data_IF_110667980516
#
_entry.id   IF_110667980516
#
_cell.length_a   1.000
_cell.length_b   1.000
_cell.length_c   1.000
_cell.angle_alpha   90.00
_cell.angle_beta   90.00
_cell.angle_gamma   90.00
#
_symmetry.space_group_name_H-M   'P 1'
#
loop_
_entity.id
_entity.type
_entity.pdbx_description
1 polymer ?
#
# COMPACT_ATOMS: atom_id res chain seq x y z
N UNK A 1 6.05 16.00 -57.63
CA UNK A 1 5.87 15.43 -56.22
C UNK A 1 5.80 14.81 -55.62
N UNK A 2 6.75 14.29 -54.63
CA UNK A 2 7.10 12.80 -54.09
C UNK A 2 6.12 13.06 -52.88
N UNK A 3 5.07 12.07 -52.45
CA UNK A 3 4.69 11.73 -51.84
C UNK A 3 5.94 10.98 -50.55
N UNK A 4 6.05 11.65 -49.09
CA UNK A 4 6.74 11.22 -48.31
C UNK A 4 5.72 10.59 -47.30
N UNK A 5 5.20 8.81 -47.79
CA UNK A 5 4.47 8.85 -46.27
C UNK A 5 5.35 8.24 -45.13
N UNK A 6 4.86 8.81 -44.47
CA UNK A 6 5.20 9.23 -42.33
C UNK A 6 5.16 7.26 -42.56
N UNK A 7 6.18 7.12 -42.23
CA UNK A 7 5.94 5.40 -41.67
C UNK A 7 5.74 5.58 -39.96
N UNK A 8 4.82 5.27 -39.69
CA UNK A 8 4.71 5.07 -38.47
C UNK A 8 5.14 4.16 -37.15
N UNK A 9 6.35 4.78 -36.70
CA UNK A 9 6.98 3.75 -35.68
C UNK A 9 5.99 3.19 -34.92
N UNK A 10 5.83 2.04 -34.91
CA UNK A 10 5.03 1.04 -34.00
C UNK A 10 6.33 0.93 -32.92
N UNK A 11 4.96 1.90 -31.36
CA UNK A 11 6.40 2.30 -30.09
C UNK A 11 5.83 0.01 -30.14
N UNK A 12 7.13 -0.35 -29.98
CA UNK A 12 7.21 -1.63 -29.00
C UNK A 12 6.76 -1.59 -27.77
N UNK A 13 6.01 -1.82 -27.41
CA UNK A 13 5.54 -2.15 -25.90
C UNK A 13 6.95 -3.16 -25.04
N UNK A 14 7.40 -2.35 -24.29
CA UNK A 14 8.41 -3.32 -23.70
C UNK A 14 7.98 -4.34 -23.08
N UNK A 15 8.42 -5.26 -23.56
CA UNK A 15 8.11 -7.20 -23.29
C UNK A 15 8.62 -6.52 -21.36
N UNK A 16 7.70 -7.30 -20.59
CA UNK A 16 8.00 -7.85 -19.29
C UNK A 16 9.46 -8.20 -19.41
N UNK A 17 10.49 -8.16 -18.98
CA UNK A 17 11.65 -8.66 -18.51
C UNK A 17 11.04 -9.65 -17.75
N UNK A 18 11.01 -11.27 -18.33
CA UNK A 18 10.53 -12.36 -17.58
C UNK A 18 12.05 -13.01 -16.66
N UNK A 19 11.79 -13.85 -15.76
CA UNK A 19 13.15 -14.31 -15.30
C UNK A 19 12.50 -15.79 -14.54
N UNK A 20 13.43 -16.38 -14.39
CA UNK A 20 13.09 -17.88 -13.34
C UNK A 20 13.29 -18.02 -12.26
N UNK A 21 12.30 -18.23 -11.07
CA UNK A 21 12.28 -18.50 -10.07
C UNK A 21 13.74 -19.71 -9.99
N UNK A 22 14.04 -20.39 -8.93
CA UNK A 22 15.03 -21.38 -8.52
C UNK A 22 13.92 -22.86 -8.66
N UNK A 23 12.75 -22.62 -8.70
CA UNK A 23 11.77 -23.92 -9.05
C UNK A 23 11.28 -23.72 -10.66
N UNK A 24 11.78 -22.87 -11.36
CA UNK A 24 11.48 -23.08 -12.67
C UNK A 24 10.19 -21.93 -13.12
N UNK A 25 9.57 -21.56 -12.42
CA UNK A 25 8.33 -20.78 -12.34
C UNK A 25 8.90 -19.25 -13.19
N UNK A 26 8.57 -19.07 -14.80
CA UNK A 26 8.98 -17.75 -14.76
C UNK A 26 8.12 -16.17 -14.46
N UNK A 27 8.52 -15.53 -13.55
CA UNK A 27 8.21 -14.23 -12.58
C UNK A 27 8.29 -13.05 -13.07
N UNK A 28 8.22 -11.96 -13.00
CA UNK A 28 8.58 -10.65 -13.40
C UNK A 28 9.94 -10.23 -12.89
N UNK A 29 11.17 -9.64 -13.42
CA UNK A 29 12.00 -9.05 -12.90
C UNK A 29 11.83 -8.70 -11.64
N UNK A 30 10.97 -7.96 -10.99
CA UNK A 30 10.37 -7.13 -9.86
C UNK A 30 10.47 -8.40 -8.23
N UNK A 31 10.58 -9.47 -8.82
CA UNK A 31 9.80 -10.75 -7.84
C UNK A 31 11.41 -10.99 -7.69
N UNK A 32 12.57 -11.18 -8.12
CA UNK A 32 13.34 -11.07 -7.78
C UNK A 32 14.21 -10.31 -7.17
N UNK A 33 14.15 -8.61 -7.39
CA UNK A 33 14.31 -7.55 -6.91
C UNK A 33 14.03 -7.54 -5.43
N UNK A 34 12.97 -8.02 -4.95
CA UNK A 34 11.99 -7.88 -3.88
C UNK A 34 12.53 -8.88 -3.01
N UNK A 35 12.70 -10.06 -3.57
CA UNK A 35 13.34 -11.06 -2.64
C UNK A 35 15.28 -10.54 -2.29
N UNK A 36 16.04 -10.05 -3.32
CA UNK A 36 17.18 -9.48 -2.86
C UNK A 36 17.61 -8.26 -2.05
N UNK A 37 16.19 -7.10 -2.03
CA UNK A 37 15.82 -6.54 -1.05
C UNK A 37 16.06 -6.41 0.59
N UNK A 38 16.49 -7.20 1.06
CA UNK A 38 16.37 -7.67 2.69
C UNK A 38 15.43 -6.47 3.41
N UNK A 39 14.23 -7.42 2.87
CA UNK A 39 12.80 -7.05 3.31
C UNK A 39 12.70 -5.44 3.13
N UNK A 40 12.80 -4.37 2.05
CA UNK A 40 12.71 -3.39 1.63
C UNK A 40 13.57 -2.46 1.67
N UNK A 41 14.41 -3.17 2.37
CA UNK A 41 16.03 -2.63 2.94
C UNK A 41 17.09 -1.57 1.61
N UNK A 42 17.59 -2.47 0.89
CA UNK A 42 18.18 -2.23 0.13
C UNK A 42 17.76 -2.49 -1.07
N UNK A 43 18.46 -1.65 -2.32
CA UNK A 43 19.51 -0.62 -1.97
C UNK A 43 19.13 0.77 -1.70
N UNK A 44 17.59 0.64 -1.17
CA UNK A 44 17.11 1.73 -0.22
C UNK A 44 18.16 2.76 0.68
N UNK A 45 18.74 2.43 1.41
CA UNK A 45 18.97 2.31 2.85
C UNK A 45 20.53 3.14 2.42
N UNK A 46 21.06 2.50 1.62
CA UNK A 46 22.72 2.99 1.10
C UNK A 46 21.86 4.13 0.22
N UNK A 47 21.08 4.63 -0.55
CA UNK A 47 20.82 5.64 -1.55
C UNK A 47 20.32 6.66 -1.20
N UNK A 48 19.70 6.71 0.31
CA UNK A 48 19.04 7.62 1.09
C UNK A 48 20.12 8.65 1.43
N UNK A 49 21.05 8.15 1.81
CA UNK A 49 22.84 8.90 2.19
C UNK A 49 23.21 9.49 1.40
N UNK A 50 23.40 9.19 0.09
CA UNK A 50 24.09 9.42 -0.58
C UNK A 50 23.98 10.51 -1.13
N UNK A 51 24.70 11.35 -1.79
CA UNK A 51 25.08 13.14 -2.73
C UNK A 51 23.90 13.36 -3.52
N UNK A 52 23.06 11.64 -4.60
CA UNK A 52 21.93 12.11 -5.69
C UNK A 52 21.20 12.76 -4.89
N UNK A 53 20.06 13.70 -6.09
CA UNK A 53 18.91 14.24 -5.89
C UNK A 53 17.85 13.40 -6.14
N UNK A 54 18.71 12.05 -6.79
CA UNK A 54 16.90 11.14 -6.80
C UNK A 54 17.95 9.69 -6.77
N UNK A 55 16.58 8.94 -6.41
CA UNK A 55 16.77 7.27 -6.46
C UNK A 55 17.21 6.52 -7.66
N UNK A 56 17.81 5.47 -8.20
CA UNK A 56 18.37 4.63 -9.10
C UNK A 56 16.41 3.98 -9.07
N UNK A 57 16.21 3.36 -9.97
CA UNK A 57 14.57 2.52 -10.66
C UNK A 57 14.53 1.52 -9.83
N UNK A 58 15.71 1.27 -8.93
CA UNK A 58 15.94 -0.36 -8.14
C UNK A 58 15.03 0.41 -6.44
N UNK A 59 15.67 1.24 -6.27
CA UNK A 59 15.25 1.89 -5.52
C UNK A 59 13.80 2.46 -4.96
N UNK A 60 13.68 2.99 -6.51
CA UNK A 60 12.20 3.83 -6.68
C UNK A 60 10.98 2.87 -6.53
N UNK A 61 11.41 1.40 -7.00
CA UNK A 61 10.29 0.60 -6.85
C UNK A 61 9.97 0.16 -5.04
N UNK A 62 11.29 0.24 -4.09
CA UNK A 62 11.43 -0.01 -2.60
C UNK A 62 10.64 1.08 -2.22
N UNK A 63 11.15 2.06 -2.43
CA UNK A 63 10.61 3.22 -1.85
C UNK A 63 8.54 3.49 -1.94
N UNK A 64 8.22 2.53 -3.18
CA UNK A 64 6.94 2.52 -3.27
C UNK A 64 6.38 1.82 -1.66
N UNK A 65 6.89 1.12 -1.37
CA UNK A 65 6.29 0.09 -0.09
C UNK A 65 6.12 1.21 1.18
N UNK A 66 6.96 2.42 1.34
CA UNK A 66 7.00 3.05 2.02
C UNK A 66 6.48 4.63 1.66
N UNK A 67 5.48 4.49 0.77
CA UNK A 67 4.61 5.25 0.45
C UNK A 67 4.93 6.62 -0.37
N UNK A 68 6.59 6.46 -0.96
CA UNK A 68 6.77 7.81 -1.62
C UNK A 68 6.91 7.60 -3.13
N UNK A 69 6.98 7.85 -3.70
CA UNK A 69 7.40 8.32 -5.45
C UNK A 69 7.95 9.37 -5.87
N UNK A 70 9.15 8.49 -6.51
CA UNK A 70 10.31 9.66 -6.94
C UNK A 70 9.37 10.18 -8.70
N UNK A 71 9.21 11.32 -8.79
CA UNK A 71 8.42 11.83 -9.89
C UNK A 71 9.46 13.55 -10.20
N UNK A 72 9.14 13.97 -11.55
CA UNK A 72 9.84 15.31 -11.83
C UNK A 72 9.34 16.06 -12.23
N UNK A 73 9.70 17.79 -11.85
CA UNK A 73 8.75 18.74 -12.44
C UNK A 73 8.60 18.42 -13.79
N UNK A 74 7.75 18.59 -14.19
CA UNK A 74 7.12 18.45 -16.43
C UNK A 74 6.96 19.92 -16.35
N UNK A 75 6.97 20.85 -15.94
CA UNK A 75 7.20 22.03 -15.62
C UNK A 75 8.46 22.73 -16.54
N UNK A 76 9.40 22.16 -15.42
CA UNK A 76 10.85 22.58 -15.28
C UNK A 76 11.47 21.69 -16.78
N UNK A 77 10.46 21.00 -17.64
CA UNK A 77 11.46 20.40 -18.70
C UNK A 77 12.18 21.01 -19.47
N UNK A 78 13.12 20.70 -19.88
CA UNK A 78 13.84 21.26 -20.63
C UNK A 78 15.14 20.81 -21.64
N UNK A 79 15.01 20.49 -22.92
CA UNK A 79 16.11 20.09 -23.64
C UNK A 79 17.08 20.18 -23.32
N UNK A 80 18.07 18.75 -23.15
CA UNK A 80 19.45 19.15 -22.41
C UNK A 80 19.44 19.16 -21.14
N UNK A 81 18.77 19.29 -19.89
CA UNK A 81 18.83 19.76 -18.93
C UNK A 81 18.62 18.43 -18.15
N UNK A 82 19.05 18.30 -16.87
CA UNK A 82 18.95 17.11 -16.30
C UNK A 82 17.06 17.08 -15.30
N UNK A 83 16.57 16.10 -15.25
CA UNK A 83 14.87 16.46 -14.60
C UNK A 83 15.55 16.62 -13.35
N UNK A 84 14.40 17.96 -12.97
CA UNK A 84 13.79 18.80 -11.61
C UNK A 84 13.37 17.54 -10.74
N UNK A 85 14.17 16.65 -9.56
CA UNK A 85 13.52 15.72 -9.29
C UNK A 85 12.51 15.92 -8.17
N UNK A 86 11.85 15.26 -7.95
CA UNK A 86 10.76 15.47 -6.57
C UNK A 86 10.18 14.13 -5.87
N UNK A 87 10.13 14.03 -4.67
CA UNK A 87 9.37 12.96 -4.40
C UNK A 87 7.72 13.62 -3.99
N UNK A 88 6.41 12.29 -4.17
CA UNK A 88 5.62 12.23 -4.07
C UNK A 88 5.44 11.99 -2.65
N UNK A 89 4.78 11.62 -1.42
CA UNK A 89 4.57 10.96 -0.17
C UNK A 89 3.43 10.94 0.22
N UNK A 90 2.57 9.91 0.39
CA UNK A 90 1.33 9.41 0.81
C UNK A 90 1.11 8.27 1.74
N UNK A 91 0.14 9.19 2.93
CA UNK A 91 0.09 8.58 3.89
C UNK A 91 -0.96 7.40 4.56
N UNK A 92 -1.03 7.16 5.43
CA UNK A 92 -1.86 5.81 5.88
C UNK A 92 -2.52 6.35 6.67
N UNK A 93 -4.05 6.03 6.48
CA UNK A 93 -4.92 6.58 7.76
C UNK A 93 -6.03 5.47 7.54
N UNK A 94 -6.24 4.77 8.23
CA UNK A 94 -6.91 3.73 8.29
C UNK A 94 -8.19 3.96 9.31
N UNK A 95 -9.22 3.71 7.68
CA UNK A 95 -10.76 4.40 8.24
C UNK A 95 -10.72 5.81 8.16
N UNK A 96 -9.93 6.19 7.72
CA UNK A 96 -9.82 8.07 6.75
C UNK A 96 -9.67 8.42 8.37
N UNK A 97 -9.21 8.07 9.67
CA UNK A 97 -9.07 8.90 10.49
C UNK A 97 -7.66 9.77 10.38
N UNK A 98 -7.42 11.03 10.75
CA UNK A 98 -6.38 12.03 10.77
C UNK A 98 -6.72 12.52 12.07
N UNK A 99 -5.67 12.04 12.92
CA UNK A 99 -5.59 13.49 14.09
C UNK A 99 -5.46 14.83 13.99
N UNK A 100 -6.17 15.92 14.52
CA UNK A 100 -5.37 17.36 14.13
C UNK A 100 -4.42 17.81 14.46
N UNK A 101 -3.43 17.24 15.04
CA UNK A 101 -2.28 17.42 14.87
C UNK A 101 -1.50 16.49 13.77
N UNK A 102 -1.43 15.53 13.06
CA UNK A 102 -1.12 15.34 11.84
C UNK A 102 -1.30 16.14 10.88
N UNK A 103 -3.06 16.67 10.69
CA UNK A 103 -3.33 17.33 9.90
C UNK A 103 -2.53 18.80 9.90
N UNK A 104 -2.17 19.25 10.82
CA UNK A 104 -1.49 20.60 11.25
C UNK A 104 0.08 20.39 10.57
N UNK A 105 0.77 19.52 11.35
CA UNK A 105 1.77 19.20 10.63
C UNK A 105 2.12 18.90 9.29
N UNK A 106 1.11 18.73 8.15
CA UNK A 106 1.04 17.51 7.18
C UNK A 106 0.81 19.22 6.39
N UNK A 107 -0.05 20.07 6.93
CA UNK A 107 -0.08 21.63 6.08
C UNK A 107 0.88 22.08 6.46
N UNK A 108 1.84 22.60 7.38
CA UNK A 108 3.23 23.31 7.94
C UNK A 108 4.09 22.87 6.30
N UNK A 109 4.38 21.34 6.60
CA UNK A 109 5.00 20.05 5.64
C UNK A 109 4.87 20.71 4.05
N UNK A 110 3.95 20.69 3.97
CA UNK A 110 3.41 20.86 2.48
C UNK A 110 3.75 22.74 1.81
N UNK A 111 3.56 23.72 2.56
CA UNK A 111 3.97 24.89 2.43
C UNK A 111 5.49 24.74 2.57
N UNK A 112 5.84 24.40 3.85
CA UNK A 112 8.15 24.48 3.79
C UNK A 112 8.59 23.59 3.23
N UNK A 113 8.21 22.48 2.68
CA UNK A 113 9.29 21.58 2.38
C UNK A 113 8.46 20.52 0.81
N UNK A 114 7.48 21.51 0.34
CA UNK A 114 6.25 20.71 -0.16
C UNK A 114 6.29 21.28 -1.52
N UNK A 115 5.26 21.41 -2.55
CA UNK A 115 5.09 22.32 -3.52
C UNK A 115 3.29 23.27 -3.23
N UNK A 116 3.62 23.62 -1.49
CA UNK A 116 2.21 24.05 -0.92
C UNK A 116 0.61 23.63 -1.34
N UNK A 117 0.68 22.37 -1.69
CA UNK A 117 -0.17 21.62 -1.84
C UNK A 117 -0.75 20.48 -1.22
N UNK A 118 -1.76 20.00 -0.39
CA UNK A 118 -1.99 19.41 0.43
C UNK A 118 -3.28 18.01 0.04
N UNK A 119 -2.92 16.99 -1.01
CA UNK A 119 -4.44 16.35 -1.69
C UNK A 119 -4.87 14.99 -0.88
N UNK A 120 -6.31 15.05 -0.91
CA UNK A 120 -7.13 13.95 -0.29
C UNK A 120 -7.09 13.01 -1.13
N UNK A 121 -6.79 11.47 -0.93
CA UNK A 121 -7.25 10.46 -1.76
C UNK A 121 -8.57 10.11 -1.89
N UNK A 122 -9.02 9.34 -3.38
CA UNK A 122 -10.09 8.45 -2.70
C UNK A 122 -9.99 7.25 -2.11
N UNK A 123 -8.84 7.03 -1.64
CA UNK A 123 -8.20 6.02 -0.34
C UNK A 123 -8.36 6.51 0.82
N UNK A 124 -8.70 7.50 1.19
CA UNK A 124 -8.62 8.25 2.40
C UNK A 124 -7.65 8.33 3.38
N UNK A 125 -6.62 8.73 2.58
CA UNK A 125 -5.45 9.34 2.95
C UNK A 125 -5.02 10.50 2.14
N UNK A 126 -3.83 11.54 2.53
CA UNK A 126 -3.31 12.94 2.47
C UNK A 126 -2.41 12.42 1.32
N UNK A 127 -1.98 13.31 0.58
CA UNK A 127 -0.47 13.34 -0.46
C UNK A 127 -0.15 14.43 -0.56
N UNK A 128 1.26 14.75 -0.17
CA UNK A 128 2.18 16.09 -0.41
C UNK A 128 3.06 15.65 -1.35
N UNK A 129 3.55 16.80 -2.53
CA UNK A 129 4.38 16.81 -3.76
C UNK A 129 5.47 17.78 -3.14
N UNK A 130 6.45 17.89 -4.56
CA UNK A 130 7.07 18.54 -4.29
C UNK A 130 8.39 18.33 -3.74
N UNK A 131 8.55 17.58 -2.71
CA UNK A 131 9.66 17.31 -2.01
C UNK A 131 10.81 16.43 -1.94
N UNK A 132 11.88 17.30 -2.20
CA UNK A 132 13.18 17.09 -2.25
C UNK A 132 13.58 16.01 -1.50
N UNK A 133 14.65 14.91 -2.12
CA UNK A 133 15.13 13.82 -1.52
C UNK A 133 16.18 14.32 -0.07
N UNK A 134 16.39 15.18 -0.26
CA UNK A 134 17.44 15.69 0.95
C UNK A 134 16.39 16.38 2.27
N UNK A 135 15.20 16.66 2.14
CA UNK A 135 14.37 16.90 3.19
C UNK A 135 13.28 15.35 3.83
N UNK A 136 13.99 14.49 2.63
CA UNK A 136 12.57 13.19 3.45
C UNK A 136 12.65 12.51 4.89
N UNK A 137 13.97 12.56 5.39
CA UNK A 137 14.06 13.20 6.74
C UNK A 137 13.59 13.49 7.25
N UNK A 138 13.29 14.86 7.56
CA UNK A 138 12.32 15.64 8.30
C UNK A 138 10.88 15.46 8.14
N UNK A 139 10.49 15.53 6.98
CA UNK A 139 9.37 14.83 6.45
C UNK A 139 8.85 13.94 7.01
N UNK A 140 9.17 12.70 7.07
CA UNK A 140 8.90 11.63 7.29
C UNK A 140 9.45 11.30 9.15
N UNK A 141 9.88 12.22 9.68
CA UNK A 141 10.45 12.30 11.03
C UNK A 141 9.05 12.79 11.82
N UNK A 142 8.41 14.08 11.13
CA UNK A 142 7.39 14.98 11.81
C UNK A 142 5.98 14.50 11.70
N UNK A 143 6.08 13.63 10.48
CA UNK A 143 5.04 12.29 10.02
C UNK A 143 5.02 11.90 11.16
N UNK A 144 5.62 10.51 11.59
CA UNK A 144 6.19 10.00 12.78
C UNK A 144 5.67 10.60 13.89
N UNK A 145 6.04 11.78 14.36
CA UNK A 145 6.01 12.60 15.97
C UNK A 145 4.48 13.24 15.94
N UNK A 146 3.92 12.99 14.60
CA UNK A 146 2.81 13.38 14.68
C UNK A 146 1.63 12.54 14.56
N UNK A 147 1.83 11.18 14.82
CA UNK A 147 1.57 9.89 15.15
C UNK A 147 0.74 9.41 13.23
N UNK A 148 1.45 9.87 12.32
CA UNK A 148 1.35 9.43 11.15
C UNK A 148 1.88 8.15 10.88
N UNK A 149 1.78 7.54 9.38
CA UNK A 149 2.61 6.77 8.66
C UNK A 149 2.83 6.83 7.20
N UNK A 150 3.83 6.16 6.30
CA UNK A 150 3.95 6.38 5.18
C UNK A 150 4.24 5.17 4.74
N UNK A 151 4.15 4.11 5.97
CA UNK A 151 4.52 2.44 5.69
C UNK A 151 3.31 2.01 5.01
N UNK A 152 3.21 1.14 3.58
CA UNK A 152 1.99 0.25 3.40
C UNK A 152 1.15 1.62 2.90
N UNK A 153 1.44 2.85 2.71
CA UNK A 153 0.23 3.15 2.08
C UNK A 153 0.32 3.35 0.21
N UNK A 154 1.41 2.14 -0.16
CA UNK A 154 1.91 2.12 -1.60
C UNK A 154 2.30 0.49 -1.70
N UNK A 155 2.62 0.46 -2.78
CA UNK A 155 3.84 -1.04 -2.98
C UNK A 155 2.42 -2.20 -3.29
N UNK A 156 3.51 -3.24 -3.23
CA UNK A 156 2.68 -4.67 -3.37
C UNK A 156 2.57 -5.45 -1.77
N UNK A 157 1.89 -4.96 -1.32
CA UNK A 157 1.08 -5.42 -0.14
C UNK A 157 0.03 -4.79 0.15
N UNK A 158 -1.17 -5.12 1.55
CA UNK A 158 -2.59 -4.10 1.55
C UNK A 158 -1.84 -2.81 1.72
N UNK A 159 -2.86 -1.62 1.14
CA UNK A 159 -2.71 -0.39 1.25
C UNK A 159 -3.42 -0.28 2.27
N UNK A 160 -4.01 1.10 2.15
CA UNK A 160 -4.47 2.03 3.43
C UNK A 160 -6.28 1.26 3.44
N UNK A 161 -6.36 1.03 4.56
CA UNK A 161 -7.44 0.07 4.80
C UNK A 161 -9.46 1.26 4.86
N UNK A 162 -10.33 1.54 4.17
CA UNK A 162 -10.81 2.12 3.97
C UNK A 162 -12.36 1.93 5.23
N UNK A 163 -12.77 2.60 5.45
CA UNK A 163 -14.52 2.97 6.21
C UNK A 163 -14.62 3.86 5.78
N UNK A 164 -16.42 3.83 6.56
CA UNK A 164 -17.15 4.89 5.97
C UNK A 164 -16.89 6.45 6.25
N UNK A 165 -16.31 7.25 6.24
CA UNK A 165 -15.79 8.42 6.55
C UNK A 165 -16.70 9.62 6.65
N UNK A 166 -17.70 9.08 6.69
CA UNK A 166 -19.00 10.31 7.39
C UNK A 166 -19.16 10.37 8.44
N UNK A 167 -19.07 11.23 9.53
CA UNK A 167 -18.79 11.16 11.01
C UNK A 167 -20.07 10.51 11.58
N UNK A 168 -20.90 9.51 11.29
CA UNK A 168 -21.92 9.37 11.95
C UNK A 168 -21.32 8.36 13.46
N UNK A 169 -22.19 8.51 14.47
CA UNK A 169 -21.49 8.18 15.34
C UNK A 169 -22.77 7.29 15.89
N UNK A 170 -22.92 6.25 15.45
CA UNK A 170 -23.61 5.14 15.86
C UNK A 170 -22.75 4.11 15.87
N UNK A 171 -22.94 2.74 17.07
CA UNK A 171 -22.59 1.78 16.88
C UNK A 171 -21.70 1.29 15.72
N UNK A 172 -22.65 0.78 14.89
CA UNK A 172 -22.20 0.22 13.57
C UNK A 172 -21.02 0.75 12.97
N UNK A 173 -21.05 2.02 12.60
CA UNK A 173 -20.16 2.82 12.19
C UNK A 173 -18.64 2.85 12.87
N UNK A 174 -19.07 2.99 14.29
CA UNK A 174 -17.92 3.20 15.26
C UNK A 174 -16.77 1.48 15.12
N UNK A 175 -17.78 0.74 15.07
CA UNK A 175 -17.63 -0.72 14.77
C UNK A 175 -16.39 -1.31 13.33
N UNK A 176 -17.46 -0.18 12.10
CA UNK A 176 -16.49 -0.36 11.21
C UNK A 176 -15.44 0.29 10.75
N UNK A 177 -14.79 1.22 11.54
CA UNK A 177 -14.02 2.12 11.89
C UNK A 177 -12.88 1.46 12.73
N UNK A 178 -13.27 1.12 13.75
CA UNK A 178 -12.00 0.13 14.60
C UNK A 178 -11.85 -0.89 14.30
N UNK A 179 -13.22 -2.08 13.10
CA UNK A 179 -12.40 -2.79 12.30
C UNK A 179 -11.55 -2.66 11.22
N UNK A 180 -11.92 -1.74 10.89
CA UNK A 180 -10.71 -1.34 9.35
C UNK A 180 -9.20 -0.96 9.80
N UNK A 181 -9.28 -0.19 11.24
CA UNK A 181 -7.77 -0.04 11.78
C UNK A 181 -7.02 -1.51 12.87
N UNK A 182 -8.09 -1.99 12.86
CA UNK A 182 -7.55 -3.37 13.54
C UNK A 182 -6.65 -4.33 11.89
N UNK A 183 -7.73 -4.57 11.03
CA UNK A 183 -7.55 -4.97 9.91
C UNK A 183 -6.17 -4.24 8.89
N UNK A 184 -6.06 -2.84 9.25
CA UNK A 184 -4.88 -2.57 8.90
C UNK A 184 -3.46 -2.48 9.28
N UNK A 185 -3.44 -2.69 11.10
CA UNK A 185 -2.90 -3.30 11.76
C UNK A 185 -2.43 -4.51 11.22
N UNK A 186 -3.10 -5.31 11.10
CA UNK A 186 -3.09 -6.94 10.94
C UNK A 186 -2.32 -6.87 9.64
N UNK A 187 -2.19 -6.44 9.20
CA UNK A 187 -2.03 -6.74 7.71
C UNK A 187 -0.82 -5.37 7.14
N UNK A 188 -0.05 -5.04 8.51
CA UNK A 188 0.81 -4.20 8.15
C UNK A 188 2.09 -5.24 8.10
N UNK A 189 3.60 -4.86 7.44
CA UNK A 189 4.57 -5.48 7.11
C UNK A 189 5.21 -5.28 8.86
N UNK A 190 5.54 -6.84 8.65
CA UNK A 190 6.55 -7.72 9.85
C UNK A 190 8.12 -7.21 10.11
N UNK A 191 8.41 -7.73 9.07
CA UNK A 191 9.50 -7.08 8.82
C UNK A 191 10.02 -5.48 9.54
N UNK A 192 11.35 -5.82 10.47
CA UNK A 192 12.14 -4.51 10.95
C UNK A 192 12.12 -3.98 10.44
N UNK A 193 12.82 -4.42 8.83
CA UNK A 193 13.11 -3.42 7.72
C UNK A 193 12.20 -2.51 7.45
N UNK A 194 10.51 -3.47 6.96
CA UNK A 194 9.73 -2.86 6.77
C UNK A 194 9.62 -1.28 7.22
N UNK A 195 9.82 -0.80 8.45
CA UNK A 195 9.54 0.44 8.92
C UNK A 195 11.19 1.03 8.82
N UNK A 196 11.74 0.43 8.51
CA UNK A 196 13.29 0.80 7.88
C UNK A 196 13.18 2.50 7.41
N UNK A 197 12.48 3.20 6.84
CA UNK A 197 12.23 4.61 6.16
C UNK A 197 11.90 5.21 7.47
N UNK A 198 11.14 5.13 8.70
CA UNK A 198 10.53 5.38 9.39
C UNK A 198 11.63 5.37 10.85
N UNK A 199 12.69 4.55 11.04
CA UNK A 199 13.59 3.97 11.80
C UNK A 199 14.52 5.03 11.34
N UNK A 200 14.88 4.91 9.98
CA UNK A 200 16.05 6.17 9.52
C UNK A 200 15.76 7.32 9.96
N UNK A 201 14.54 7.87 9.81
CA UNK A 201 13.75 9.28 9.96
C UNK A 201 13.49 9.96 11.69
N UNK A 202 13.42 9.19 12.57
CA UNK A 202 13.24 9.27 13.43
C UNK A 202 14.69 8.90 14.81
N UNK A 203 14.95 7.73 14.52
CA UNK A 203 16.05 7.09 15.15
C UNK A 203 16.12 6.29 16.14
N UNK A 204 14.18 6.34 16.38
CA UNK A 204 13.99 5.60 18.10
C UNK A 204 12.76 4.98 17.49
N UNK A 205 12.64 3.80 18.05
CA UNK A 205 11.58 2.66 17.78
C UNK A 205 10.42 3.12 18.46
N UNK A 206 10.44 4.15 19.85
CA UNK A 206 9.76 4.87 20.28
C UNK A 206 7.96 5.40 19.93
N UNK A 207 8.07 5.77 18.90
CA UNK A 207 7.25 6.31 18.37
C UNK A 207 6.57 5.41 16.74
N UNK A 208 7.04 4.41 17.02
CA UNK A 208 6.21 3.78 15.68
C UNK A 208 4.78 3.17 16.54
N UNK A 209 3.78 3.50 15.34
CA UNK A 209 2.22 3.22 15.95
C UNK A 209 2.42 2.10 16.21
N UNK A 210 2.00 1.64 17.91
CA UNK A 210 1.83 0.49 18.23
C UNK A 210 0.54 -0.41 17.54
N UNK A 211 0.48 -1.22 16.92
CA UNK A 211 -0.49 -2.51 17.35
C UNK A 211 -1.91 -2.46 17.99
N UNK A 212 -2.86 -2.58 17.84
CA UNK A 212 -3.80 -2.92 18.95
C UNK A 212 -3.60 -4.40 19.34
N UNK A 213 -3.35 -4.07 20.87
CA UNK A 213 -3.02 -5.15 21.75
C UNK A 213 -3.52 -6.65 21.39
N UNK A 214 -4.93 -6.56 20.68
CA UNK A 214 -5.59 -7.86 20.27
C UNK A 214 -4.78 -8.20 19.33
N UNK A 215 -4.49 -7.23 18.11
CA UNK A 215 -3.72 -7.55 16.68
C UNK A 215 -2.80 -8.31 17.14
N UNK A 216 -2.09 -7.57 18.00
CA UNK A 216 -0.62 -7.79 18.29
C UNK A 216 -0.67 -9.26 18.64
N UNK A 217 -1.56 -9.96 19.68
CA UNK A 217 -1.52 -11.47 19.81
C UNK A 217 -1.73 -12.42 18.98
N UNK A 218 -3.00 -11.70 18.18
CA UNK A 218 -3.34 -12.59 16.74
C UNK A 218 -2.43 -12.84 16.10
N UNK A 219 -1.22 -11.59 15.83
CA UNK A 219 0.03 -11.72 15.10
C UNK A 219 1.02 -12.55 15.77
N UNK A 220 0.94 -13.01 16.97
CA UNK A 220 2.13 -13.79 17.74
C UNK A 220 0.87 -15.37 17.98
N UNK A 221 0.26 -15.44 17.50
CA UNK A 221 -0.29 -17.18 17.39
C UNK A 221 0.48 -16.98 15.95
N UNK A 222 1.27 -18.10 16.48
CA UNK A 222 2.25 -18.51 14.60
C UNK A 222 0.63 -19.24 14.31
N UNK A 223 0.44 -18.89 13.43
CA UNK A 223 -0.91 -19.66 12.51
C UNK A 223 -0.07 -21.28 12.00
N UNK A 224 -1.15 -21.65 12.21
CA UNK A 224 -1.47 -23.14 11.27
C UNK A 224 -0.31 -22.62 9.66
N UNK A 225 0.30 -24.09 9.58
CA UNK A 225 0.94 -24.22 8.49
C UNK A 225 0.70 -23.54 7.26
N UNK A 226 -0.46 -23.55 6.84
CA UNK A 226 -1.13 -22.47 5.47
C UNK A 226 -1.41 -21.33 5.28
N UNK A 227 -1.11 -20.28 6.60
CA UNK A 227 -1.15 -18.82 6.24
C UNK A 227 -0.02 -18.73 6.17
N UNK A 228 0.97 -19.12 6.33
CA UNK A 228 2.26 -18.11 6.60
C UNK A 228 3.68 -19.04 5.83
N UNK A 229 4.33 -17.81 5.49
CA UNK A 229 5.82 -18.04 4.29
C UNK A 229 6.49 -18.84 4.76
N UNK A 230 6.14 -19.67 5.62
CA UNK A 230 7.17 -19.85 6.96
C UNK A 230 8.98 -19.03 6.93
N UNK A 231 8.62 -17.72 7.06
CA UNK A 231 9.90 -16.77 7.06
C UNK A 231 9.42 -16.50 8.26
N UNK A 232 10.43 -16.19 9.22
CA UNK A 232 10.26 -15.43 10.91
C UNK A 232 9.98 -13.91 10.89
N UNK A 233 10.83 -13.35 9.75
CA UNK A 233 10.55 -11.85 10.22
C UNK A 233 9.82 -11.26 9.23
N UNK A 234 8.43 -12.27 8.41
CA UNK A 234 7.86 -11.37 7.39
C UNK A 234 6.76 -12.80 7.54
N UNK A 235 6.41 -13.63 8.22
CA UNK A 235 5.64 -14.42 8.32
C UNK A 235 4.06 -14.15 7.59
N UNK A 236 3.20 -13.30 7.09
CA UNK A 236 2.49 -13.21 6.12
C UNK A 236 2.60 -12.98 4.94
N UNK A 237 3.64 -12.39 4.46
CA UNK A 237 4.06 -11.73 3.04
C UNK A 237 5.15 -12.80 2.57
N UNK A 238 5.75 -13.01 3.60
CA UNK A 238 6.87 -13.81 2.83
C UNK A 238 8.10 -12.62 2.12
N UNK A 239 9.16 -12.49 2.08
CA UNK A 239 10.48 -12.24 1.29
C UNK A 239 10.16 -11.59 -0.22
N UNK A 240 9.18 -11.82 -0.97
CA UNK A 240 8.66 -11.12 -2.12
C UNK A 240 6.95 -10.42 -2.42
N UNK A 241 6.87 -10.49 -0.73
CA UNK A 241 5.28 -9.71 -0.74
C UNK A 241 4.59 -10.56 -1.38
N UNK A 242 3.44 -9.70 -2.10
CA UNK A 242 2.28 -9.58 -2.93
C UNK A 242 2.75 -9.73 -4.45
N UNK A 243 1.66 -10.11 -5.29
CA UNK A 243 2.07 -10.18 -6.95
C UNK A 243 1.89 -8.62 -7.72
N UNK A 244 1.17 -8.40 -6.49
CA UNK A 244 0.69 -6.65 -7.11
C UNK A 244 0.07 -6.00 -5.61
N UNK A 245 -0.44 -4.59 -5.88
CA UNK A 245 -1.29 -4.17 -4.54
C UNK A 245 -2.38 -4.80 -4.62
N UNK A 246 -2.59 -5.01 -2.98
CA UNK A 246 -3.81 -5.37 -2.24
C UNK A 246 -4.93 -4.41 -1.86
N UNK A 247 -6.12 -4.50 -1.61
CA UNK A 247 -6.77 -3.82 -1.09
C UNK A 247 -8.22 -4.15 -0.32
N UNK A 248 -8.30 -3.75 0.76
CA UNK A 248 -9.29 -3.85 1.73
C UNK A 248 -10.23 -2.49 1.59
N UNK A 249 -11.70 -3.03 2.26
CA UNK A 249 -12.24 -1.51 2.34
C UNK A 249 -13.68 -2.44 3.84
N UNK A 250 -13.98 -1.51 4.71
CA UNK A 250 -15.24 -2.21 5.84
C UNK A 250 -16.06 -1.46 5.82
N UNK A 251 -17.42 -1.97 5.75
CA UNK A 251 -18.47 -1.17 5.81
C UNK A 251 -19.75 -2.02 6.74
N UNK A 252 -20.51 -0.99 6.70
CA UNK A 252 -21.51 -1.03 7.58
C UNK A 252 -22.93 -2.04 6.23
N UNK A 253 -23.81 -2.62 6.36
CA UNK A 253 -24.99 -2.75 5.99
C UNK A 253 -25.94 -2.28 5.64
N UNK A 254 -26.17 -1.35 4.10
CA UNK A 254 -27.01 -0.40 3.23
C UNK A 254 -25.90 0.76 3.12
N UNK A 255 -24.52 0.45 3.50
CA UNK A 255 -23.69 1.79 3.29
C UNK A 255 -22.69 1.17 2.36
N UNK A 256 -22.41 2.24 0.71
CA UNK A 256 -21.51 1.21 0.12
C UNK A 256 -20.64 2.63 -0.54
N UNK A 257 -20.30 4.06 0.37
CA UNK A 257 -19.59 4.83 0.37
C UNK A 257 -18.32 5.18 0.11
N UNK A 258 -17.47 3.31 0.16
CA UNK A 258 -16.53 2.72 0.23
C UNK A 258 -16.10 2.41 -1.23
N UNK A 259 -17.36 2.03 -1.90
CA UNK A 259 -17.21 1.30 -3.05
C UNK A 259 -16.45 -0.16 -3.03
N UNK A 260 -17.06 -1.06 -1.59
CA UNK A 260 -16.79 -1.99 -1.61
C UNK A 260 -16.58 -2.94 -2.49
N UNK A 261 -17.22 -3.34 -3.66
CA UNK A 261 -17.13 -4.41 -4.88
C UNK A 261 -15.91 -4.01 -5.65
N UNK A 262 -15.06 -2.71 -5.27
CA UNK A 262 -14.10 -2.37 -6.01
C UNK A 262 -12.90 -2.57 -5.18
N UNK A 263 -12.57 -3.39 -4.18
CA UNK A 263 -11.61 -4.33 -3.48
C UNK A 263 -11.30 -5.47 -3.15
N UNK A 264 -10.40 -5.90 -3.36
CA UNK A 264 -9.31 -7.19 -2.95
C UNK A 264 -10.47 -7.76 -2.25
N UNK A 265 -10.59 -7.43 -0.97
CA UNK A 265 -11.41 -8.00 -0.03
C UNK A 265 -12.12 -7.11 0.41
N UNK A 266 -13.49 -6.97 0.44
CA UNK A 266 -14.86 -6.16 0.85
C UNK A 266 -15.47 -7.32 2.38
N UNK A 267 -15.69 -5.98 3.02
CA UNK A 267 -16.38 -6.32 4.31
C UNK A 267 -17.50 -5.88 4.92
N UNK A 268 -18.68 -5.91 5.22
CA UNK A 268 -19.92 -5.88 5.64
C UNK A 268 -19.50 -6.25 6.85
N UNK A 269 -19.39 -5.54 7.69
CA UNK A 269 -19.81 -5.66 9.24
C UNK A 269 -20.98 -5.88 10.25
N UNK A 270 -21.32 -6.75 10.90
CA UNK A 270 -22.71 -6.74 11.74
C UNK A 270 -22.46 -6.48 12.94
N UNK A 271 -23.28 -5.47 13.56
CA UNK A 271 -23.30 -5.41 15.19
C UNK A 271 -24.53 -5.95 15.74
N UNK A 272 -23.87 -6.39 16.98
CA UNK A 272 -24.88 -7.39 17.75
C UNK A 272 -26.03 -6.39 18.53
N UNK A 273 -27.02 -7.26 19.04
CA UNK A 273 -27.71 -5.72 19.91
C UNK A 273 -27.19 -4.47 21.18
N UNK A 274 -26.10 -5.88 21.48
CA UNK A 274 -25.09 -5.16 22.39
C UNK A 274 -24.20 -4.03 22.04
N UNK A 275 -23.77 -3.90 20.67
CA UNK A 275 -22.95 -2.69 20.16
C UNK A 275 -21.52 -3.40 19.84
N UNK A 276 -21.66 -4.88 20.03
CA UNK A 276 -20.29 -5.88 19.66
C UNK A 276 -20.80 -5.69 18.07
N UNK A 277 -19.30 -6.40 17.34
CA UNK A 277 -18.68 -7.19 16.19
C UNK A 277 -19.39 -9.12 16.47
N UNK A 278 -20.33 -8.93 15.67
CA UNK A 278 -21.49 -10.09 15.66
C UNK A 278 -20.49 -11.06 14.60
N UNK A 279 -19.85 -10.47 13.22
CA UNK A 279 -19.12 -11.13 12.55
C UNK A 279 -19.59 -10.16 10.80
N UNK A 280 -19.15 -10.86 9.91
CA UNK A 280 -19.10 -10.06 8.92
C UNK A 280 -18.77 -11.06 7.89
N UNK A 281 -19.97 -10.33 6.63
CA UNK A 281 -19.74 -10.43 5.14
C UNK A 281 -18.48 -10.25 4.15
N UNK A 282 -18.10 -11.24 3.35
CA UNK A 282 -17.05 -11.25 3.27
C UNK A 282 -17.02 -11.13 1.70
N UNK A 283 -16.54 -10.20 0.49
CA UNK A 283 -16.23 -9.99 -0.69
C UNK A 283 -15.02 -9.95 -1.46
N UNK A 284 -14.67 -11.21 -2.36
CA UNK A 284 -13.38 -11.31 -2.88
C UNK A 284 -13.09 -10.42 -4.12
N UNK A 285 -12.08 -10.84 -4.78
CA UNK A 285 -11.73 -10.40 -6.28
C UNK A 285 -11.50 -8.66 -6.83
N UNK A 286 -12.55 -8.09 -6.06
CA UNK A 286 -12.89 -6.89 -6.91
C UNK A 286 -11.56 -6.18 -6.86
N UNK A 287 -11.55 -5.18 -8.43
CA UNK A 287 -10.74 -4.57 -9.08
C UNK A 287 -10.79 -3.64 -10.43
N UNK A 288 -10.93 -1.97 -10.43
CA UNK A 288 -11.15 -1.46 -11.31
C UNK A 288 -9.87 -0.46 -12.02
N UNK A 289 -8.88 -1.61 -11.41
CA UNK A 289 -7.61 -1.15 -12.79
C UNK A 289 -7.38 -1.73 -14.24
N UNK A 290 -8.06 -0.20 -15.02
CA UNK A 290 -7.83 -0.82 -16.31
C UNK A 290 -6.82 0.02 -16.92
N UNK A 291 -5.82 -0.34 -17.76
CA UNK A 291 -4.87 0.78 -18.05
C UNK A 291 -5.12 1.01 -19.47
N UNK A 292 -5.00 2.59 -20.23
CA UNK A 292 -5.55 2.80 -21.18
C UNK A 292 -4.71 1.79 -22.39
N UNK A 293 -5.59 2.05 -23.28
CA UNK A 293 -5.01 0.76 -24.29
C UNK A 293 -4.32 -0.48 -24.53
N UNK A 294 -4.56 -0.52 -23.47
CA UNK A 294 -4.28 -2.43 -22.62
C UNK A 294 -5.43 -2.97 -22.14
N UNK A 295 -6.13 -4.18 -23.44
CA UNK A 295 -7.40 -4.79 -23.42
C UNK A 295 -6.96 -6.38 -22.47
N UNK A 296 -5.83 -6.68 -22.15
CA UNK A 296 -5.39 -7.23 -20.97
C UNK A 296 -5.30 -6.93 -19.68
N UNK A 297 -5.96 -5.47 -19.52
CA UNK A 297 -6.60 -5.40 -18.05
C UNK A 297 -7.79 -5.01 -18.06
N UNK A 298 -8.53 -5.33 -16.95
CA UNK A 298 -10.01 -5.55 -16.84
C UNK A 298 -10.64 -5.22 -15.62
N UNK A 299 -11.53 -4.43 -15.66
CA UNK A 299 -12.19 -4.23 -14.08
C UNK A 299 -12.84 -5.16 -13.86
N UNK A 300 -13.28 -5.73 -12.73
CA UNK A 300 -14.30 -6.99 -11.61
C UNK A 300 -14.54 -6.19 -10.60
N UNK A 301 -15.40 -6.48 -10.09
CA UNK A 301 -16.40 -6.50 -9.03
C UNK A 301 -16.16 -7.87 -8.08
N UNK A 302 -16.05 -7.32 -6.97
CA UNK A 302 -15.58 -8.65 -6.35
C UNK A 302 -17.04 -9.58 -5.83
N UNK A 303 -16.65 -10.77 -5.81
CA UNK A 303 -18.06 -11.76 -5.31
C UNK A 303 -18.12 -12.13 -3.90
N UNK A 304 -19.63 -12.33 -3.63
CA UNK A 304 -19.39 -13.08 -2.22
C UNK A 304 -19.37 -14.30 -1.92
N UNK A 305 -17.80 -13.89 -0.59
CA UNK A 305 -17.64 -15.53 -0.19
C UNK A 305 -18.06 -16.08 0.91
N UNK A 306 -18.96 -15.41 1.42
CA UNK A 306 -19.98 -15.67 2.80
C UNK A 306 -20.13 -14.85 4.04
N UNK A 307 -20.70 -15.48 5.21
CA UNK A 307 -20.49 -14.83 6.57
C UNK A 307 -19.61 -15.68 6.76
N UNK A 308 -18.66 -14.48 8.40
CA UNK A 308 -18.19 -15.12 9.30
C UNK A 308 -18.42 -14.87 10.31
N UNK A 309 -18.13 -15.76 11.15
CA UNK A 309 -18.29 -15.12 12.90
C UNK A 309 -16.80 -14.34 13.16
N UNK A 310 -17.57 -13.35 14.54
CA UNK A 310 -16.11 -12.65 14.86
C UNK A 310 -15.14 -13.14 14.85
N UNK A 311 -14.95 -14.78 16.21
CA UNK A 311 -13.55 -15.34 15.85
C UNK A 311 -12.69 -15.72 14.81
N UNK A 312 -13.20 -15.86 13.92
CA UNK A 312 -12.79 -16.51 12.60
C UNK A 312 -12.43 -15.29 11.31
N UNK A 313 -12.66 -13.93 11.73
CA UNK A 313 -12.55 -12.95 10.67
C UNK A 313 -11.08 -12.47 10.67
N UNK A 314 -10.22 -12.63 11.31
CA UNK A 314 -9.24 -12.06 11.11
C UNK A 314 -8.39 -13.01 10.47
N UNK A 315 -8.81 -14.73 10.74
CA UNK A 315 -7.89 -16.10 10.09
C UNK A 315 -8.36 -15.73 8.62
N UNK A 316 -9.57 -15.47 8.45
CA UNK A 316 -10.19 -15.30 7.07
C UNK A 316 -9.48 -14.67 5.87
N UNK A 317 -9.23 -12.89 6.65
CA UNK A 317 -8.47 -12.16 6.02
C UNK A 317 -7.03 -12.83 6.13
N UNK A 318 -6.46 -13.19 6.89
CA UNK A 318 -5.16 -13.61 6.75
C UNK A 318 -4.60 -14.78 5.31
N UNK A 319 -5.82 -15.36 5.04
CA UNK A 319 -5.76 -16.70 4.42
C UNK A 319 -6.32 -16.16 3.04
N UNK A 320 -6.88 -15.25 2.69
CA UNK A 320 -7.37 -14.94 1.63
C UNK A 320 -5.94 -13.87 1.22
N UNK A 321 -5.46 -13.04 1.72
CA UNK A 321 -4.19 -12.46 1.16
C UNK A 321 -2.78 -13.24 1.22
N UNK A 322 -2.67 -14.88 2.18
CA UNK A 322 -1.88 -15.73 1.58
C UNK A 322 -2.05 -16.21 0.51
N UNK A 323 -3.32 -16.51 0.31
CA UNK A 323 -4.08 -17.11 -1.31
C UNK A 323 -3.50 -16.18 -2.59
N UNK A 324 -3.65 -14.81 -2.42
CA UNK A 324 -3.21 -13.85 -3.06
C UNK A 324 -1.32 -13.71 -3.35
N UNK A 325 -0.60 -13.98 -2.28
CA UNK A 325 0.68 -14.38 -2.17
C UNK A 325 0.94 -15.51 -2.51
N UNK A 326 0.67 -16.64 -2.71
CA UNK A 326 0.81 -17.82 -2.93
C UNK A 326 0.15 -18.41 -4.51
N UNK A 327 -0.79 -17.73 -5.19
CA UNK A 327 -1.36 -18.23 -6.30
C UNK A 327 -1.74 -17.20 -6.89
N UNK A 328 -1.40 -15.49 -6.93
CA UNK A 328 -1.21 -14.62 -7.86
C UNK A 328 -0.41 -14.34 -8.79
N UNK A 329 -0.60 -14.14 -9.75
CA UNK A 329 -0.13 -14.12 -11.16
C UNK A 329 1.29 -13.09 -10.66
N UNK A 330 2.55 -13.70 -10.71
CA UNK A 330 3.72 -13.20 -10.57
C UNK A 330 4.46 -12.93 -11.93
N UNK A 331 4.49 -13.09 -12.89
CA UNK A 331 4.75 -13.36 -14.59
C UNK A 331 3.80 -12.28 -15.01
N UNK A 332 2.30 -12.01 -14.84
CA UNK A 332 2.43 -10.65 -15.60
C UNK A 332 1.31 -9.71 -14.44
N UNK A 333 2.57 -8.67 -14.15
CA UNK A 333 2.03 -7.39 -13.11
C UNK A 333 0.83 -6.56 -13.36
N UNK A 334 0.32 -6.93 -14.57
CA UNK A 334 -1.46 -6.27 -15.13
C UNK A 334 -2.31 -7.18 -14.72
N UNK A 335 -2.12 -8.62 -14.62
CA UNK A 335 -3.20 -9.52 -14.32
C UNK A 335 -3.49 -10.02 -12.63
N UNK A 336 -2.33 -9.14 -12.11
CA UNK A 336 -1.97 -9.74 -10.70
C UNK A 336 -3.13 -9.42 -9.74
N UNK A 337 -4.19 -9.15 -10.09
CA UNK A 337 -5.48 -8.95 -9.25
C UNK A 337 -6.98 -9.88 -9.34
#
# INVERSE_FOLDING_TARGET
>A
MIKVEKVKKKKDSAKEETVCLANGLEVSKFENFKKSSQFLKEPLATELVNESDHFTNDAVQLLKFHGSYQQDNRENRRPGKSKDWQMMLRLRNPGGEVPGKLFLALDELSDKLGNGTLRATTRQAFQMHGIRKENLKEVIQTIVNSMGSTLAACGDINRNVMAPAAPFDSPDYNIARALAKKVADLLTPMAGQGTFLELWADGDLEYTIKPDKDIEAIRKLQFKDNVFSGIKDEPLYGSTYLPRKFKCAVTVPGDNSVDLLTNDIGIVAFTSKDGNLEGCNFYVGGGMGRTHNNEETFARIADPLGYVEEPDVYELIQSIVAIQRDYGDRKSRKNSR
#
